data_IF_620863863047
#
_entry.id   IF_620863863047
#
_cell.length_a   1.000
_cell.length_b   1.000
_cell.length_c   1.000
_cell.angle_alpha   90.00
_cell.angle_beta   90.00
_cell.angle_gamma   90.00
#
_symmetry.space_group_name_H-M   'P 1'
#
loop_
_entity.id
_entity.type
_entity.pdbx_description
1 polymer ?
#
# COMPACT_ATOMS: atom_id res chain seq x y z
N UNK A 1 12.46 39.46 10.30
CA UNK A 1 10.91 38.94 9.52
C UNK A 1 9.72 38.05 10.82
N UNK A 2 8.82 38.73 11.30
CA UNK A 2 8.00 38.20 12.06
C UNK A 2 7.30 37.22 11.22
N UNK A 3 7.13 36.07 11.84
CA UNK A 3 5.78 34.75 11.45
C UNK A 3 5.19 34.44 12.85
N UNK A 4 4.19 35.78 12.55
CA UNK A 4 2.76 35.47 12.88
C UNK A 4 2.81 33.71 13.13
N UNK A 5 2.45 32.61 14.12
CA UNK A 5 1.19 31.60 13.61
C UNK A 5 0.24 32.32 14.44
N UNK A 6 -0.97 31.44 13.79
CA UNK A 6 -2.22 31.93 14.56
C UNK A 6 -2.70 30.82 15.33
N UNK A 7 -3.41 31.40 16.29
CA UNK A 7 -3.97 30.68 17.36
C UNK A 7 -5.33 29.66 16.59
N UNK A 8 -5.00 28.40 17.01
CA UNK A 8 -5.78 27.39 16.71
C UNK A 8 -6.12 25.93 17.90
N UNK A 9 -6.82 26.38 18.37
CA UNK A 9 -7.77 25.09 18.76
C UNK A 9 -7.57 24.24 19.41
N UNK A 10 -7.51 23.88 20.84
CA UNK A 10 -7.48 22.81 21.75
C UNK A 10 -7.46 21.43 21.44
N UNK A 11 -6.13 20.76 21.06
CA UNK A 11 -5.67 19.98 21.05
C UNK A 11 -4.43 19.49 21.72
N UNK A 12 -4.31 18.78 22.39
CA UNK A 12 -2.73 18.92 23.22
C UNK A 12 -1.52 17.54 22.43
N UNK A 13 -1.66 18.89 20.97
CA UNK A 13 -0.28 18.12 20.20
C UNK A 13 1.46 18.35 20.47
N UNK A 14 2.03 17.64 21.01
CA UNK A 14 3.71 17.86 20.88
C UNK A 14 4.14 17.76 19.71
N UNK A 15 5.21 18.97 19.69
CA UNK A 15 5.82 18.93 18.67
C UNK A 15 6.98 18.18 18.82
N UNK A 16 7.37 17.16 17.66
CA UNK A 16 8.26 16.62 17.82
C UNK A 16 9.14 16.36 16.14
N UNK A 17 10.43 16.77 16.62
CA UNK A 17 11.57 17.18 14.94
C UNK A 17 12.15 15.80 15.32
N UNK A 18 11.92 15.50 13.82
CA UNK A 18 12.33 14.29 12.99
C UNK A 18 13.40 14.31 11.98
N UNK A 19 14.40 13.78 11.64
CA UNK A 19 15.23 13.55 10.80
C UNK A 19 15.06 12.87 9.49
N UNK A 20 14.82 13.52 8.46
CA UNK A 20 14.88 12.87 7.50
C UNK A 20 16.08 13.14 6.34
N UNK A 21 16.00 12.08 5.44
CA UNK A 21 17.07 11.91 4.77
C UNK A 21 16.73 13.33 3.39
N UNK A 22 17.56 14.10 2.84
CA UNK A 22 17.29 14.80 1.63
C UNK A 22 16.14 14.74 1.18
N UNK A 23 16.30 13.53 0.11
CA UNK A 23 15.53 12.47 -0.76
C UNK A 23 13.84 12.15 -0.40
N UNK A 24 13.99 11.89 0.65
CA UNK A 24 12.91 11.72 1.46
C UNK A 24 11.65 13.05 1.86
N UNK A 25 12.54 14.20 1.68
CA UNK A 25 12.30 15.34 2.41
C UNK A 25 11.85 16.05 0.99
N UNK A 26 12.22 15.50 0.20
CA UNK A 26 11.91 16.73 -1.61
C UNK A 26 10.68 15.39 -2.41
N UNK A 27 10.78 13.65 -1.64
CA UNK A 27 9.40 13.20 -1.95
C UNK A 27 7.99 13.72 -1.50
N UNK A 28 7.70 13.95 -0.58
CA UNK A 28 7.49 14.26 0.44
C UNK A 28 6.83 16.03 0.12
N UNK A 29 7.67 16.75 -0.06
CA UNK A 29 7.10 18.01 -1.03
C UNK A 29 6.59 17.71 -2.48
N UNK A 30 7.05 16.79 -2.95
CA UNK A 30 6.59 16.54 -4.70
C UNK A 30 4.89 16.16 -4.27
N UNK A 31 4.30 14.81 -3.19
CA UNK A 31 3.39 14.21 -2.71
C UNK A 31 2.35 16.09 -1.93
N UNK A 32 3.29 16.87 -1.16
CA UNK A 32 1.96 18.04 -0.62
C UNK A 32 2.07 18.66 -1.79
N UNK A 33 2.93 18.97 -2.45
CA UNK A 33 2.37 20.05 -3.64
C UNK A 33 1.15 19.32 -4.46
N UNK A 34 0.92 17.98 -4.78
CA UNK A 34 0.47 17.26 -5.61
C UNK A 34 -1.49 17.06 -4.64
N UNK A 35 -0.70 16.99 -3.57
CA UNK A 35 -2.22 16.97 -2.75
C UNK A 35 -2.96 18.05 -2.44
N UNK A 36 -2.10 19.06 -2.26
CA UNK A 36 -2.61 20.61 -1.85
C UNK A 36 -2.70 20.54 -0.48
N UNK A 37 -1.58 19.72 0.35
CA UNK A 37 -1.71 19.82 1.72
C UNK A 37 -0.15 19.84 2.41
N UNK A 38 -0.30 20.05 3.84
CA UNK A 38 1.23 20.13 4.44
C UNK A 38 2.41 18.41 4.22
N UNK A 39 3.22 19.27 4.45
CA UNK A 39 4.38 17.62 5.01
C UNK A 39 4.12 17.52 5.82
N UNK A 40 3.32 17.94 7.55
CA UNK A 40 3.25 17.86 8.56
C UNK A 40 1.90 16.90 8.67
N UNK A 41 0.88 17.12 7.88
CA UNK A 41 -0.05 16.48 7.39
C UNK A 41 -0.17 14.78 6.71
N UNK A 42 0.93 15.04 5.91
CA UNK A 42 1.35 13.65 5.23
C UNK A 42 2.30 13.10 6.55
N UNK A 43 2.88 13.39 7.22
CA UNK A 43 3.44 12.38 8.10
C UNK A 43 2.24 12.03 9.12
N UNK A 44 1.30 13.00 9.93
CA UNK A 44 0.31 12.64 10.91
C UNK A 44 -0.51 11.24 9.93
N UNK A 45 -1.30 11.84 8.59
CA UNK A 45 -1.70 10.30 8.14
C UNK A 45 -0.86 9.17 8.14
N UNK A 46 -0.14 9.14 7.55
CA UNK A 46 1.02 8.07 7.80
C UNK A 46 1.62 7.39 9.10
N UNK A 47 1.76 8.24 10.22
CA UNK A 47 1.85 7.45 11.28
C UNK A 47 0.54 7.17 11.90
N UNK A 48 -0.97 7.78 11.56
CA UNK A 48 -2.39 7.28 12.03
C UNK A 48 -2.38 5.88 11.18
N UNK A 49 -1.85 5.37 10.13
CA UNK A 49 -1.95 4.44 9.52
C UNK A 49 -1.35 3.35 10.06
N UNK A 50 -0.03 3.42 10.37
CA UNK A 50 0.86 2.76 11.23
C UNK A 50 0.34 2.25 12.25
N UNK A 51 -0.28 3.18 13.48
CA UNK A 51 -0.78 2.58 14.63
C UNK A 51 -1.76 2.08 14.56
N UNK A 52 -2.81 2.55 13.66
CA UNK A 52 -4.59 2.24 13.45
C UNK A 52 -3.93 0.09 12.74
N UNK A 53 -3.25 0.11 12.15
CA UNK A 53 -3.04 -1.30 11.49
C UNK A 53 -1.50 -1.58 11.36
N UNK A 54 -1.00 -2.23 12.95
CA UNK A 54 0.32 -2.72 13.17
C UNK A 54 0.39 -3.59 12.23
N UNK A 55 -0.65 -4.73 12.24
CA UNK A 55 -0.55 -5.94 11.28
C UNK A 55 -0.53 -5.78 10.06
N UNK A 56 -0.82 -5.11 9.35
CA UNK A 56 -0.29 -3.99 7.99
C UNK A 56 0.64 -4.33 7.40
N UNK A 57 1.48 -3.07 8.32
CA UNK A 57 2.96 -2.64 8.61
C UNK A 57 3.99 -4.29 8.19
N UNK A 58 3.26 -4.90 9.38
CA UNK A 58 4.37 -6.43 8.98
C UNK A 58 3.89 -7.08 7.93
N UNK A 59 2.40 -7.15 7.45
CA UNK A 59 2.13 -7.79 6.06
C UNK A 59 2.35 -6.94 5.02
N UNK A 60 3.58 -6.19 5.07
CA UNK A 60 4.58 -5.66 3.61
C UNK A 60 5.54 -6.44 3.59
N UNK A 61 5.94 -7.58 4.58
CA UNK A 61 6.37 -8.81 4.13
C UNK A 61 5.38 -9.49 3.51
N UNK A 62 5.12 -9.24 2.05
CA UNK A 62 4.26 -10.15 1.50
C UNK A 62 5.45 -10.97 1.00
N UNK A 63 5.71 -12.93 2.51
CA UNK A 63 6.07 -13.54 2.12
C UNK A 63 5.45 -14.47 0.72
N UNK A 64 6.87 -14.51 -0.11
CA UNK A 64 6.50 -14.72 -1.18
C UNK A 64 5.27 -16.40 -1.31
N UNK A 65 4.17 -15.97 -1.99
CA UNK A 65 3.09 -17.23 -1.67
C UNK A 65 4.00 -18.26 -2.39
N UNK A 66 4.13 -19.43 -2.01
CA UNK A 66 4.48 -20.88 -2.24
C UNK A 66 3.74 -21.08 -3.53
N UNK A 67 3.69 -21.96 -4.49
CA UNK A 67 3.25 -21.87 -5.62
C UNK A 67 1.81 -22.62 -4.91
N UNK A 68 1.56 -23.77 -4.34
CA UNK A 68 0.46 -24.04 -3.66
C UNK A 68 -0.53 -22.65 -2.99
N UNK A 69 0.21 -22.01 -2.23
CA UNK A 69 -0.93 -21.09 -1.70
C UNK A 69 -1.23 -20.09 -3.40
N UNK A 70 -0.41 -19.80 -4.16
CA UNK A 70 -0.67 -18.89 -4.78
C UNK A 70 -1.63 -19.62 -6.37
N UNK A 71 -2.03 -21.19 -6.32
CA UNK A 71 -2.60 -21.95 -7.10
C UNK A 71 -3.77 -22.20 -6.57
N UNK A 72 -3.85 -21.86 -5.05
CA UNK A 72 -5.17 -21.34 -3.95
C UNK A 72 -5.96 -20.56 -4.30
N UNK A 73 -5.21 -19.60 -4.40
CA UNK A 73 -5.75 -18.44 -4.78
C UNK A 73 -6.49 -17.83 -6.06
N UNK A 74 -6.18 -18.51 -7.06
CA UNK A 74 -6.06 -18.30 -8.67
C UNK A 74 -7.80 -19.17 -8.71
N UNK A 75 -7.90 -20.67 -7.54
CA UNK A 75 -8.78 -21.27 -7.63
C UNK A 75 -10.10 -20.47 -6.79
N UNK A 76 -9.69 -20.22 -6.34
CA UNK A 76 -10.89 -19.36 -5.59
C UNK A 76 -11.19 -17.83 -5.98
N UNK A 77 -10.38 -17.34 -6.99
CA UNK A 77 -10.90 -16.03 -7.84
C UNK A 77 -12.13 -16.83 -8.93
N UNK A 78 -11.29 -18.16 -9.59
CA UNK A 78 -12.06 -18.37 -10.71
C UNK A 78 -13.36 -18.98 -9.77
N UNK A 79 -13.94 -19.86 -8.78
CA UNK A 79 -15.45 -20.07 -8.33
C UNK A 79 -15.58 -18.79 -8.02
N UNK A 80 -15.22 -17.54 -7.52
CA UNK A 80 -16.09 -16.41 -7.19
C UNK A 80 -16.18 -15.69 -8.29
N UNK A 81 -15.73 -15.38 -9.66
CA UNK A 81 -16.12 -15.08 -10.76
C UNK A 81 -16.78 -16.24 -11.81
N UNK A 82 -17.30 -17.24 -11.57
CA UNK A 82 -18.01 -18.25 -12.47
C UNK A 82 -17.12 -18.67 -13.06
N UNK A 83 -15.62 -18.81 -12.98
CA UNK A 83 -14.87 -18.85 -14.50
C UNK A 83 -14.93 -20.11 -14.77
N UNK A 84 -15.64 -20.69 -15.55
CA UNK A 84 -15.42 -22.10 -16.38
C UNK A 84 -14.27 -22.57 -17.29
N UNK A 85 -13.17 -22.34 -16.75
CA UNK A 85 -12.26 -22.94 -17.82
C UNK A 85 -12.79 -23.98 -18.73
N UNK A 86 -12.01 -24.34 -19.52
CA UNK A 86 -11.93 -25.06 -20.90
C UNK A 86 -12.07 -26.67 -20.25
N UNK A 87 -13.37 -27.07 -20.48
CA UNK A 87 -12.97 -28.84 -19.97
C UNK A 87 -12.24 -29.80 -20.18
N UNK A 88 -11.18 -29.36 -21.40
CA UNK A 88 -10.31 -30.31 -22.13
C UNK A 88 -9.17 -29.81 -21.89
N UNK A 89 -8.15 -28.77 -20.81
CA UNK A 89 -7.53 -28.45 -19.67
C UNK A 89 -6.49 -29.59 -19.61
N UNK A 90 -7.23 -30.34 -18.89
CA UNK A 90 -6.32 -31.40 -18.56
C UNK A 90 -5.34 -32.09 -19.55
N UNK A 91 -6.34 -32.53 -20.52
CA UNK A 91 -6.03 -33.44 -21.93
C UNK A 91 -4.92 -32.53 -22.57
N UNK A 92 -5.36 -31.27 -22.61
CA UNK A 92 -4.84 -30.72 -23.88
C UNK A 92 -4.10 -29.33 -23.26
N UNK A 93 -2.86 -29.77 -22.15
CA UNK A 93 -1.75 -29.10 -21.40
C UNK A 93 -0.91 -28.58 -22.54
N UNK A 94 -0.36 -29.07 -23.15
CA UNK A 94 0.60 -28.83 -24.19
C UNK A 94 0.20 -27.18 -25.18
N UNK A 95 -1.21 -28.11 -25.48
CA UNK A 95 -1.90 -26.83 -26.36
C UNK A 95 -1.72 -25.91 -26.22
N UNK A 96 -2.08 -25.58 -24.56
CA UNK A 96 -2.70 -24.35 -23.89
C UNK A 96 -1.41 -23.20 -23.64
N UNK A 97 -0.18 -24.31 -23.50
CA UNK A 97 0.60 -23.86 -23.22
C UNK A 97 1.92 -23.01 -24.10
N UNK A 98 1.86 -24.29 -24.86
CA UNK A 98 2.97 -23.88 -26.18
C UNK A 98 2.11 -23.33 -27.40
N UNK A 99 1.13 -23.20 -27.47
CA UNK A 99 0.25 -22.74 -28.66
C UNK A 99 0.12 -23.50 -30.26
N UNK A 100 0.69 -24.55 -30.67
CA UNK A 100 0.90 -25.49 -31.45
C UNK A 100 -0.86 -26.06 -31.67
#
# INVERSE_FOLDING_TARGET
>A
MNVMYTIGCGMNMKRTQLYLTKEQLDWLKKIAKKQGTSIAEINRRAIDACISQPEKVEKNKVKPLTLGESMRQIAELAKKEKFKGPKDLASNVDKYLYHD
#
